data_IF_114533148299
#
_entry.id   IF_114533148299
#
_cell.length_a   1.000
_cell.length_b   1.000
_cell.length_c   1.000
_cell.angle_alpha   90.00
_cell.angle_beta   90.00
_cell.angle_gamma   90.00
#
_symmetry.space_group_name_H-M   'P 1'
#
loop_
_entity.id
_entity.type
_entity.pdbx_description
1 polymer ?
#
# COMPACT_ATOMS: atom_id res chain seq x y z
N UNK A 1 7.39 6.34 -43.73
CA UNK A 1 6.66 6.53 -42.37
C UNK A 1 8.08 5.42 -40.97
N UNK A 2 8.70 6.16 -40.49
CA UNK A 2 9.86 5.69 -39.29
C UNK A 2 8.84 4.52 -38.79
N UNK A 3 9.00 3.40 -38.88
CA UNK A 3 8.05 2.50 -37.97
C UNK A 3 8.95 2.58 -36.18
N UNK A 4 7.73 3.41 -35.29
CA UNK A 4 7.83 3.49 -33.82
C UNK A 4 8.64 1.74 -33.70
N UNK A 5 9.58 1.20 -33.53
CA UNK A 5 9.79 0.27 -32.57
C UNK A 5 9.29 -0.29 -31.66
N UNK A 6 8.59 -1.03 -31.58
CA UNK A 6 7.93 -1.33 -29.95
C UNK A 6 8.77 -1.73 -28.84
N UNK A 7 8.39 -1.29 -28.03
CA UNK A 7 9.17 -0.82 -27.11
C UNK A 7 8.77 -1.72 -25.49
N UNK A 8 9.49 -2.65 -24.86
CA UNK A 8 8.74 -3.24 -23.87
C UNK A 8 9.51 -2.74 -22.82
N UNK A 9 8.57 -2.04 -21.58
CA UNK A 9 9.40 -1.22 -20.10
C UNK A 9 9.18 -2.44 -19.07
N UNK A 10 10.52 -2.80 -18.82
CA UNK A 10 10.70 -3.38 -17.71
C UNK A 10 10.94 -3.13 -16.15
N UNK A 11 9.97 -3.03 -15.16
CA UNK A 11 10.25 -3.20 -13.76
C UNK A 11 11.69 -3.16 -13.12
N UNK A 12 12.66 -2.21 -12.85
CA UNK A 12 13.73 -2.56 -12.01
C UNK A 12 12.67 -2.65 -10.47
N UNK A 13 13.03 -3.12 -9.54
CA UNK A 13 12.42 -2.99 -8.24
C UNK A 13 12.75 -3.29 -7.27
N UNK A 14 12.77 -4.20 -5.99
CA UNK A 14 12.96 -4.55 -5.09
C UNK A 14 13.22 -5.98 -4.64
N UNK A 15 14.25 -6.44 -3.74
CA UNK A 15 14.52 -7.16 -3.02
C UNK A 15 14.96 -8.75 -4.14
N UNK A 16 14.31 -9.69 -3.84
CA UNK A 16 14.32 -10.98 -4.68
C UNK A 16 13.96 -10.87 -6.29
N UNK A 17 13.30 -9.92 -6.68
CA UNK A 17 12.54 -9.57 -8.13
C UNK A 17 13.58 -8.86 -9.01
N UNK A 18 14.09 -8.00 -7.92
CA UNK A 18 15.41 -7.17 -8.55
C UNK A 18 16.46 -8.05 -8.68
N UNK A 19 17.30 -8.93 -7.72
CA UNK A 19 18.36 -9.54 -7.87
C UNK A 19 18.33 -10.81 -9.14
N UNK A 20 17.01 -10.68 -9.36
CA UNK A 20 16.36 -11.87 -10.33
C UNK A 20 16.63 -11.40 -11.67
N UNK A 21 16.19 -10.05 -11.71
CA UNK A 21 16.10 -9.46 -13.03
C UNK A 21 17.90 -9.24 -13.24
N UNK A 22 18.66 -8.93 -12.40
CA UNK A 22 19.89 -8.82 -12.66
C UNK A 22 20.10 -9.70 -13.78
N UNK A 23 19.96 -11.14 -13.49
CA UNK A 23 20.49 -12.55 -14.26
C UNK A 23 19.32 -12.31 -15.30
N UNK A 24 18.39 -12.09 -15.43
CA UNK A 24 17.04 -12.67 -16.78
C UNK A 24 16.79 -11.47 -17.63
N UNK A 25 17.10 -10.01 -17.37
CA UNK A 25 16.73 -8.97 -18.15
C UNK A 25 17.64 -9.20 -19.43
N UNK A 26 19.02 -9.64 -19.28
CA UNK A 26 19.82 -9.42 -20.53
C UNK A 26 19.63 -10.75 -21.13
N UNK A 27 18.82 -11.57 -20.83
CA UNK A 27 18.63 -13.09 -21.52
C UNK A 27 17.37 -12.57 -22.35
N UNK A 28 16.38 -11.61 -21.34
CA UNK A 28 15.28 -11.27 -22.35
C UNK A 28 16.01 -10.09 -23.46
N UNK A 29 16.37 -9.58 -23.22
CA UNK A 29 17.28 -8.09 -24.02
C UNK A 29 17.79 -9.41 -25.28
N UNK A 30 18.71 -9.96 -25.19
CA UNK A 30 19.10 -10.91 -26.11
C UNK A 30 18.05 -11.35 -26.97
N UNK A 31 17.03 -11.94 -26.40
CA UNK A 31 16.01 -12.69 -27.38
C UNK A 31 15.20 -12.00 -28.20
N UNK A 32 14.42 -10.78 -27.38
CA UNK A 32 13.34 -9.60 -28.29
C UNK A 32 14.22 -9.10 -29.29
N UNK A 33 15.75 -8.75 -28.94
CA UNK A 33 16.31 -7.98 -29.75
C UNK A 33 16.32 -8.49 -30.93
N UNK A 34 16.32 -9.75 -31.27
CA UNK A 34 16.25 -10.69 -32.78
C UNK A 34 14.95 -10.54 -33.37
N UNK A 35 13.90 -10.06 -32.73
CA UNK A 35 12.50 -9.87 -33.03
C UNK A 35 12.53 -8.10 -33.10
N UNK A 36 13.68 -7.44 -32.87
CA UNK A 36 13.94 -6.32 -33.52
C UNK A 36 12.69 -5.17 -31.95
N UNK A 37 12.05 -5.79 -30.91
CA UNK A 37 11.65 -5.58 -30.37
C UNK A 37 12.96 -4.76 -28.98
N UNK A 38 12.39 -3.68 -28.78
CA UNK A 38 13.62 -3.28 -27.47
C UNK A 38 12.97 -2.99 -26.06
N UNK A 39 13.96 -3.42 -25.67
CA UNK A 39 13.43 -3.73 -23.99
C UNK A 39 14.45 -2.49 -23.20
N UNK A 40 13.31 -1.81 -22.74
CA UNK A 40 13.96 -0.82 -21.75
C UNK A 40 13.72 -1.04 -20.21
N UNK A 41 14.91 -0.83 -19.39
CA UNK A 41 14.09 -0.67 -17.77
C UNK A 41 13.69 0.68 -17.46
N UNK A 42 12.92 0.60 -16.49
CA UNK A 42 12.38 1.83 -15.49
C UNK A 42 12.51 1.67 -13.92
N UNK A 43 13.30 2.52 -13.43
CA UNK A 43 13.38 2.11 -11.77
C UNK A 43 12.43 2.70 -10.53
N UNK A 44 11.61 1.91 -10.07
CA UNK A 44 10.63 1.87 -9.43
C UNK A 44 10.99 1.36 -7.92
N UNK A 45 11.93 0.97 -7.84
CA UNK A 45 12.50 0.79 -6.27
C UNK A 45 11.88 1.61 -5.55
N UNK A 46 11.85 1.53 -3.73
CA UNK A 46 11.51 2.37 -3.16
C UNK A 46 12.88 3.37 -2.68
N UNK A 47 14.41 2.55 -3.30
CA UNK A 47 15.10 3.69 -2.87
C UNK A 47 15.18 5.08 -4.22
N UNK A 48 14.96 4.41 -5.43
CA UNK A 48 14.90 5.34 -6.54
C UNK A 48 13.24 6.20 -6.64
N UNK A 49 12.40 5.74 -5.86
CA UNK A 49 10.88 6.51 -5.49
C UNK A 49 10.95 7.83 -4.48
N UNK A 50 12.04 7.38 -3.26
CA UNK A 50 12.82 8.18 -2.22
C UNK A 50 13.19 9.49 -3.07
N UNK A 51 14.39 8.69 -3.94
CA UNK A 51 15.40 9.63 -4.41
C UNK A 51 14.69 11.11 -5.67
N UNK A 52 13.61 10.43 -6.47
CA UNK A 52 12.93 11.44 -7.15
C UNK A 52 12.04 12.26 -6.25
N UNK A 53 11.72 11.71 -5.26
CA UNK A 53 10.76 12.89 -4.19
C UNK A 53 12.14 14.42 -3.89
N UNK A 54 12.94 14.19 -3.96
CA UNK A 54 13.81 15.12 -3.16
C UNK A 54 14.97 15.29 -4.11
N UNK A 55 14.95 15.86 -5.60
CA UNK A 55 15.97 16.45 -6.57
C UNK A 55 16.73 18.16 -5.90
N UNK A 56 15.76 18.37 -4.93
CA UNK A 56 15.94 19.85 -4.71
C UNK A 56 17.32 19.58 -3.38
N UNK A 57 17.34 18.86 -3.17
CA UNK A 57 18.49 17.96 -2.07
C UNK A 57 19.25 17.77 -2.48
N UNK A 58 19.82 17.07 -3.44
CA UNK A 58 20.35 16.41 -4.36
C UNK A 58 21.12 16.75 -5.33
N UNK A 59 22.66 17.05 -5.12
CA UNK A 59 23.57 17.42 -6.29
C UNK A 59 23.18 16.84 -7.38
N UNK A 60 23.38 17.27 -8.92
CA UNK A 60 23.03 16.70 -9.94
C UNK A 60 23.07 15.82 -10.62
N UNK A 61 24.69 15.15 -9.93
CA UNK A 61 24.96 13.69 -10.24
C UNK A 61 24.46 12.62 -9.45
N UNK A 62 23.59 13.20 -8.43
CA UNK A 62 22.52 11.84 -7.78
C UNK A 62 21.15 12.04 -7.95
N UNK A 63 20.61 12.99 -8.66
CA UNK A 63 19.59 12.92 -8.62
C UNK A 63 18.83 11.87 -9.86
N UNK A 64 17.85 11.07 -9.73
CA UNK A 64 17.31 10.15 -10.45
C UNK A 64 15.88 10.34 -11.46
N UNK A 65 15.48 10.47 -12.55
CA UNK A 65 14.68 10.49 -13.01
C UNK A 65 12.93 9.93 -12.24
N UNK A 66 11.57 10.30 -12.19
CA UNK A 66 10.52 9.83 -11.51
C UNK A 66 10.31 8.97 -12.67
N UNK A 67 10.70 8.04 -12.44
CA UNK A 67 10.41 6.67 -13.35
C UNK A 67 9.18 6.07 -13.18
N UNK A 68 8.20 6.68 -12.13
CA UNK A 68 7.27 5.80 -11.84
C UNK A 68 6.28 7.23 -12.59
N UNK A 69 6.23 8.50 -12.35
CA UNK A 69 5.31 9.35 -12.93
C UNK A 69 5.41 9.22 -14.93
N UNK A 70 6.84 9.07 -15.23
CA UNK A 70 7.07 8.86 -16.63
C UNK A 70 6.28 7.63 -17.28
N UNK A 71 6.04 6.57 -16.18
CA UNK A 71 4.98 5.01 -16.64
C UNK A 71 3.72 5.54 -16.71
N UNK A 72 3.28 6.01 -15.14
CA UNK A 72 2.20 6.85 -15.18
C UNK A 72 1.27 7.19 -16.55
N UNK A 73 2.25 8.16 -17.25
CA UNK A 73 2.19 8.82 -18.27
C UNK A 73 1.80 8.22 -19.85
N UNK A 74 3.10 6.92 -19.79
CA UNK A 74 3.10 6.06 -20.69
C UNK A 74 1.89 5.16 -20.18
N UNK A 75 1.16 4.51 -18.96
CA UNK A 75 0.29 3.89 -19.44
C UNK A 75 -1.14 4.27 -19.78
N UNK A 76 -1.16 5.66 -20.00
CA UNK A 76 -2.47 6.46 -20.48
C UNK A 76 -2.25 6.18 -22.25
N UNK A 77 -0.66 5.53 -22.75
CA UNK A 77 -0.74 5.91 -24.06
C UNK A 77 -1.13 4.20 -24.77
N UNK A 78 -1.72 4.08 -26.25
CA UNK A 78 -1.79 2.83 -26.55
C UNK A 78 -0.50 1.80 -26.85
N UNK A 79 0.77 2.79 -26.90
CA UNK A 79 1.76 1.83 -26.88
C UNK A 79 2.30 1.23 -25.47
N UNK A 80 1.47 1.45 -24.69
CA UNK A 80 1.83 1.31 -23.29
C UNK A 80 2.38 -0.23 -22.95
N UNK A 81 3.45 -1.13 -23.02
CA UNK A 81 3.79 -2.06 -23.02
C UNK A 81 4.74 -2.44 -22.18
N UNK A 82 4.13 -2.61 -20.54
CA UNK A 82 5.00 -2.52 -19.03
C UNK A 82 4.89 -4.05 -18.72
N UNK A 83 6.07 -4.58 -18.51
CA UNK A 83 6.05 -5.91 -17.34
C UNK A 83 6.81 -5.58 -16.25
N UNK A 84 5.73 -5.14 -15.28
CA UNK A 84 5.73 -5.51 -13.66
C UNK A 84 5.76 -6.37 -13.05
N UNK A 85 6.87 -6.08 -12.32
CA UNK A 85 7.19 -7.06 -11.73
C UNK A 85 7.29 -6.55 -9.85
N UNK A 86 6.77 -7.93 -9.10
CA UNK A 86 6.84 -7.16 -7.52
C UNK A 86 7.37 -6.09 -7.05
N UNK A 87 6.92 -5.22 -6.37
CA UNK A 87 8.26 -4.31 -5.45
C UNK A 87 7.41 -4.09 -3.91
N UNK A 88 8.27 -3.36 -3.32
CA UNK A 88 8.19 -2.54 -1.81
C UNK A 88 6.80 -1.66 -1.82
N UNK A 89 6.02 -2.12 -0.96
CA UNK A 89 4.73 -1.37 -0.66
C UNK A 89 5.09 -0.86 0.43
N UNK A 90 6.03 0.11 0.50
CA UNK A 90 6.75 0.41 2.19
C UNK A 90 5.93 0.74 3.13
N UNK A 91 6.33 -0.18 4.16
CA UNK A 91 6.07 0.14 5.79
C UNK A 91 6.80 1.39 6.41
N UNK A 92 6.10 2.32 7.63
CA UNK A 92 7.06 3.24 8.07
C UNK A 92 8.47 2.66 8.13
N UNK A 93 9.02 1.14 8.82
CA UNK A 93 9.98 0.89 9.27
C UNK A 93 11.21 0.28 8.08
N UNK A 94 10.51 0.13 7.41
CA UNK A 94 11.20 -0.27 5.58
C UNK A 94 11.49 1.03 5.13
N UNK A 95 10.74 2.19 5.10
CA UNK A 95 11.07 3.65 4.75
C UNK A 95 11.95 4.30 5.30
N UNK A 96 12.38 4.06 6.53
CA UNK A 96 13.33 5.21 7.26
C UNK A 96 14.17 4.38 7.46
N UNK A 97 14.60 2.77 7.07
CA UNK A 97 15.93 1.65 6.91
C UNK A 97 16.14 2.02 5.70
N UNK A 98 15.44 2.42 4.15
CA UNK A 98 16.19 2.97 2.83
C UNK A 98 16.42 4.60 3.00
N UNK A 99 15.45 5.05 3.97
CA UNK A 99 16.71 6.57 3.98
C UNK A 99 17.95 6.49 4.93
N UNK A 100 17.66 5.63 6.18
CA UNK A 100 19.14 5.72 6.61
C UNK A 100 20.48 4.83 5.54
N UNK A 101 19.96 4.02 4.88
CA UNK A 101 20.84 3.45 3.97
C UNK A 101 21.09 4.28 3.19
N UNK A 102 20.63 4.94 2.33
CA UNK A 102 20.97 6.03 1.09
C UNK A 102 21.42 6.97 1.70
N UNK A 103 21.69 7.66 3.35
CA UNK A 103 22.13 8.59 3.87
C UNK A 103 23.36 8.33 3.66
N UNK A 104 23.58 6.90 4.41
CA UNK A 104 25.10 6.30 4.86
C UNK A 104 25.77 6.26 3.50
N UNK A 105 25.26 6.23 1.84
CA UNK A 105 25.68 6.05 0.85
C UNK A 105 25.75 7.84 0.29
N UNK A 106 25.63 8.68 1.10
CA UNK A 106 25.87 9.89 0.70
C UNK A 106 24.97 10.64 -0.01
N UNK A 107 23.41 10.59 0.00
CA UNK A 107 22.56 11.22 -0.43
C UNK A 107 22.44 12.23 0.77
N UNK A 108 22.14 13.29 0.49
CA UNK A 108 21.86 14.46 1.63
C UNK A 108 20.26 14.52 1.95
N UNK A 109 19.35 12.87 2.25
CA UNK A 109 18.27 13.11 2.70
C UNK A 109 17.65 13.65 3.73
N UNK A 110 16.68 14.30 4.25
CA UNK A 110 15.94 14.44 5.65
C UNK A 110 15.59 13.05 6.39
N UNK A 111 15.52 13.26 7.62
CA UNK A 111 15.08 12.19 7.90
C UNK A 111 13.67 12.53 8.04
N UNK A 112 12.86 10.96 8.18
CA UNK A 112 11.34 10.76 8.26
C UNK A 112 10.99 11.77 9.81
N UNK A 113 10.37 12.46 9.79
CA UNK A 113 9.71 13.39 10.57
C UNK A 113 8.61 12.49 11.46
N UNK A 114 8.65 12.21 12.94
CA UNK A 114 7.98 11.43 13.60
C UNK A 114 6.56 12.10 14.17
N UNK A 115 6.84 13.50 14.06
CA UNK A 115 6.25 14.47 14.99
C UNK A 115 6.49 15.99 14.56
N UNK A 116 5.39 16.81 13.65
CA UNK A 116 4.97 17.61 12.44
C UNK A 116 5.23 19.38 13.57
N UNK A 117 6.37 19.85 13.87
CA UNK A 117 6.38 20.77 14.94
C UNK A 117 6.13 22.22 13.98
N UNK A 118 7.40 21.94 12.32
CA UNK A 118 7.74 23.13 11.60
C UNK A 118 6.50 22.64 10.24
N UNK A 119 6.73 23.78 9.24
CA UNK A 119 6.14 23.53 8.04
C UNK A 119 7.55 22.93 7.02
N UNK A 120 8.72 23.13 7.25
CA UNK A 120 9.66 22.16 6.75
C UNK A 120 9.18 20.60 7.37
N UNK A 121 8.41 19.91 8.27
CA UNK A 121 8.11 18.57 8.81
C UNK A 121 6.95 18.44 7.91
N UNK A 122 6.57 18.90 7.36
CA UNK A 122 5.21 18.50 6.56
C UNK A 122 5.53 18.67 5.37
N UNK A 123 6.76 19.54 5.02
CA UNK A 123 6.78 19.41 3.35
C UNK A 123 7.34 18.00 3.08
N UNK A 124 8.66 17.41 3.85
CA UNK A 124 9.25 16.16 4.22
C UNK A 124 8.36 14.86 3.87
N UNK A 125 7.22 14.96 5.10
CA UNK A 125 6.70 14.20 5.40
C UNK A 125 5.33 14.06 4.33
N UNK A 126 4.98 15.00 3.64
CA UNK A 126 4.23 14.75 2.58
C UNK A 126 4.83 14.34 1.39
N UNK A 127 6.29 14.44 1.27
CA UNK A 127 6.85 13.75 0.10
C UNK A 127 7.00 12.33 0.34
N UNK A 128 7.77 11.93 1.68
CA UNK A 128 7.85 10.33 1.46
C UNK A 128 6.74 9.58 1.84
N UNK A 129 5.29 10.15 1.95
CA UNK A 129 4.19 9.87 2.39
C UNK A 129 3.29 9.46 1.09
N UNK A 130 4.17 9.91 0.12
CA UNK A 130 3.86 9.82 -1.54
C UNK A 130 4.43 8.35 -2.00
N UNK A 131 5.37 8.35 -0.97
CA UNK A 131 6.26 7.22 -1.52
C UNK A 131 5.91 5.69 -0.75
N UNK A 132 5.44 5.81 0.72
CA UNK A 132 4.85 5.07 1.44
C UNK A 132 3.78 3.90 0.94
N UNK A 133 3.90 2.91 1.38
CA UNK A 133 2.70 2.06 1.07
C UNK A 133 2.28 1.47 -0.54
N UNK A 134 1.25 1.46 -0.93
CA UNK A 134 0.66 0.86 -2.48
C UNK A 134 0.81 2.16 -3.13
N UNK A 135 2.43 2.71 -3.29
CA UNK A 135 2.25 4.24 -4.48
C UNK A 135 2.14 3.30 -6.16
N UNK A 136 2.73 2.59 -6.23
CA UNK A 136 3.27 2.29 -7.35
C UNK A 136 2.09 1.87 -8.11
N UNK A 137 0.85 0.63 -7.53
CA UNK A 137 0.20 0.17 -8.28
C UNK A 137 -1.21 1.18 -8.81
N UNK A 138 -1.73 2.47 -7.90
CA UNK A 138 -2.50 3.31 -8.06
C UNK A 138 -1.92 3.81 -9.57
N UNK A 139 -0.91 4.25 -10.23
CA UNK A 139 -0.52 5.17 -11.25
C UNK A 139 -0.29 3.66 -12.35
N UNK A 140 -0.19 2.65 -12.11
CA UNK A 140 0.22 1.81 -13.39
C UNK A 140 -1.48 1.37 -13.88
N UNK A 141 -2.29 0.95 -12.87
CA UNK A 141 -3.86 0.21 -12.80
C UNK A 141 -4.72 1.25 -13.81
N UNK A 142 -4.06 1.58 -15.01
CA UNK A 142 -5.24 2.63 -15.55
C UNK A 142 -6.07 1.44 -16.66
N UNK A 143 -6.60 0.51 -16.09
CA UNK A 143 -7.67 -0.95 -16.60
C UNK A 143 -7.59 -2.00 -14.99
N UNK A 144 -8.99 -2.66 -15.75
CA UNK A 144 -9.44 -4.11 -15.23
C UNK A 144 -8.43 -4.92 -15.06
N UNK A 145 -8.82 -5.83 -13.91
CA UNK A 145 -7.89 -6.67 -13.62
C UNK A 145 -8.37 -8.52 -14.62
N UNK A 146 -7.28 -8.59 -15.76
CA UNK A 146 -7.19 -10.46 -15.88
C UNK A 146 -6.57 -11.09 -15.05
N UNK A 147 -7.09 -12.17 -13.87
CA UNK A 147 -5.67 -12.91 -13.56
C UNK A 147 -6.33 -14.15 -13.14
N UNK A 148 -5.72 -15.31 -13.72
CA UNK A 148 -5.94 -16.53 -13.58
C UNK A 148 -4.82 -17.56 -13.71
N UNK A 149 -4.68 -18.88 -13.77
CA UNK A 149 -3.50 -19.36 -13.40
C UNK A 149 -3.60 -20.44 -14.70
N UNK A 150 -1.72 -19.52 -15.23
CA UNK A 150 -1.80 -20.57 -16.71
C UNK A 150 -2.09 -21.90 -17.07
N UNK A 151 -2.09 -22.62 -17.99
CA UNK A 151 -2.97 -24.00 -18.33
C UNK A 151 -1.43 -24.80 -18.10
N UNK A 152 -0.28 -24.25 -18.37
CA UNK A 152 0.62 -25.22 -18.09
C UNK A 152 0.83 -25.29 -16.64
N UNK A 153 0.76 -24.33 -15.59
CA UNK A 153 0.95 -24.33 -14.28
C UNK A 153 -0.07 -25.15 -13.82
N UNK A 154 -0.85 -24.62 -14.41
CA UNK A 154 -2.18 -26.24 -13.66
C UNK A 154 -1.92 -27.54 -13.82
N UNK A 155 -1.65 -27.73 -15.22
CA UNK A 155 -1.26 -29.03 -15.62
C UNK A 155 -0.15 -29.67 -14.54
N UNK A 156 1.04 -28.65 -14.88
CA UNK A 156 2.14 -28.94 -13.78
C UNK A 156 1.45 -29.79 -12.45
N UNK A 157 0.50 -28.84 -11.33
CA UNK A 157 0.15 -28.50 -10.23
C UNK A 157 -0.66 -30.17 -10.00
N UNK A 158 -1.19 -30.33 -11.36
CA UNK A 158 -1.66 -32.13 -11.04
C UNK A 158 -1.16 -33.34 -11.28
N UNK A 159 -0.05 -32.83 -11.76
CA UNK A 159 0.98 -33.71 -12.01
C UNK A 159 2.25 -34.04 -10.65
N UNK A 160 2.18 -32.67 -9.83
CA UNK A 160 2.99 -32.53 -8.59
C UNK A 160 1.87 -31.99 -7.92
N UNK A 161 1.00 -32.45 -7.21
CA UNK A 161 0.38 -31.90 -5.98
C UNK A 161 1.37 -31.57 -4.78
N UNK A 162 1.27 -30.06 -4.49
CA UNK A 162 1.72 -29.76 -3.55
C UNK A 162 1.01 -29.89 -2.66
N UNK A 163 1.52 -30.09 -1.15
CA UNK A 163 1.14 -30.87 0.29
C UNK A 163 0.00 -29.75 0.59
N UNK A 164 -1.32 -30.75 1.29
CA UNK A 164 -2.61 -30.23 1.59
C UNK A 164 -2.49 -30.35 2.82
N UNK A 165 -2.48 -29.78 4.33
CA UNK A 165 -3.45 -30.12 5.12
C UNK A 165 -3.96 -30.93 4.83
N UNK A 166 -4.41 -32.03 5.75
CA UNK A 166 -5.90 -32.56 6.32
C UNK A 166 -6.87 -31.84 7.08
N UNK A 167 -8.03 -31.77 6.76
CA UNK A 167 -9.12 -31.14 7.44
C UNK A 167 -9.89 -32.01 8.06
N UNK A 168 -9.95 -31.63 9.67
CA UNK A 168 -10.88 -32.41 10.77
C UNK A 168 -12.55 -31.64 10.39
N UNK A 169 -13.66 -32.47 10.55
CA UNK A 169 -14.99 -32.17 11.15
C UNK A 169 -14.85 -31.51 12.39
N UNK A 170 -13.78 -31.56 13.70
CA UNK A 170 -13.40 -31.45 14.50
C UNK A 170 -12.68 -29.62 14.89
N UNK A 171 -12.50 -29.19 13.69
CA UNK A 171 -12.13 -28.06 13.64
C UNK A 171 -12.87 -26.88 14.30
N UNK A 172 -12.38 -26.33 15.53
CA UNK A 172 -12.15 -25.36 15.93
C UNK A 172 -12.66 -23.78 15.30
N UNK A 173 -11.72 -23.79 14.52
CA UNK A 173 -10.83 -22.78 12.99
C UNK A 173 -12.19 -22.09 12.86
N UNK A 174 -13.01 -21.00 12.49
CA UNK A 174 -13.50 -19.98 12.31
C UNK A 174 -13.20 -18.69 12.27
N UNK A 175 -13.69 -17.79 11.25
CA UNK A 175 -13.84 -16.24 11.03
C UNK A 175 -15.12 -15.53 11.95
N UNK A 176 -14.24 -14.82 12.73
CA UNK A 176 -15.12 -13.73 13.20
C UNK A 176 -15.08 -12.22 12.88
N UNK A 177 -16.10 -11.79 12.93
CA UNK A 177 -16.69 -10.75 12.21
C UNK A 177 -17.01 -9.72 12.69
N UNK A 178 -17.27 -8.23 13.10
CA UNK A 178 -18.14 -7.27 13.77
C UNK A 178 -19.77 -7.31 12.82
N UNK A 179 -20.98 -7.58 13.47
CA UNK A 179 -22.22 -7.59 12.94
C UNK A 179 -23.18 -6.56 13.01
N UNK A 180 -22.12 -5.16 13.72
CA UNK A 180 -22.59 -3.76 12.97
C UNK A 180 -21.82 -3.09 13.84
N UNK A 181 -21.91 -1.28 13.39
CA UNK A 181 -20.94 -0.31 13.41
C UNK A 181 -19.88 -0.41 12.84
N UNK A 182 -19.33 -1.49 11.83
CA UNK A 182 -18.34 -1.57 10.80
C UNK A 182 -18.10 -1.27 9.57
N UNK A 183 -17.72 -1.00 8.82
CA UNK A 183 -17.63 -0.44 7.49
C UNK A 183 -18.97 -0.82 6.27
N UNK A 184 -19.05 -2.05 6.73
CA UNK A 184 -19.89 -2.56 6.02
C UNK A 184 -21.51 -2.14 6.39
N UNK A 185 -21.59 -2.36 7.84
CA UNK A 185 -23.07 -2.15 8.07
C UNK A 185 -23.14 -0.59 8.42
N UNK A 186 -22.69 0.44 8.15
CA UNK A 186 -22.45 1.94 8.09
C UNK A 186 -22.45 2.80 6.73
N UNK A 187 -22.37 1.60 5.37
CA UNK A 187 -21.99 1.99 4.08
C UNK A 187 -23.04 2.99 3.70
N UNK A 188 -22.82 4.21 3.23
CA UNK A 188 -24.14 4.85 2.05
C UNK A 188 -23.27 5.19 0.34
N UNK A 189 -24.27 4.99 -0.10
CA UNK A 189 -23.63 4.85 -1.57
C UNK A 189 -24.64 6.22 -2.62
N UNK A 190 -24.15 6.11 -3.42
CA UNK A 190 -24.82 7.30 -4.14
C UNK A 190 -24.11 7.12 -5.55
N UNK A 191 -25.12 7.37 -6.77
CA UNK A 191 -24.45 7.96 -7.83
C UNK A 191 -24.53 9.66 -8.17
N UNK A 192 -23.44 9.95 -8.89
CA UNK A 192 -23.09 11.09 -8.99
C UNK A 192 -23.80 11.82 -10.14
N UNK A 193 -25.31 12.46 -10.42
CA UNK A 193 -25.49 12.41 -11.47
C UNK A 193 -24.95 13.46 -12.50
N UNK A 194 -23.83 14.56 -12.52
CA UNK A 194 -24.18 15.10 -13.08
C UNK A 194 -22.13 15.67 -12.55
N UNK A 195 -21.41 15.96 -13.26
CA UNK A 195 -19.67 16.32 -12.68
C UNK A 195 -19.97 17.51 -11.65
N UNK A 196 -19.35 17.73 -10.86
CA UNK A 196 -19.46 18.28 -9.67
C UNK A 196 -18.57 18.53 -8.72
N UNK A 197 -18.18 19.07 -7.61
CA UNK A 197 -16.92 19.02 -6.97
C UNK A 197 -17.71 19.31 -5.32
N UNK A 198 -16.71 18.17 -4.61
CA UNK A 198 -17.75 18.38 -3.26
C UNK A 198 -16.74 18.27 -2.12
N UNK A 199 -17.00 18.39 -0.67
CA UNK A 199 -16.33 18.87 0.32
C UNK A 199 -16.30 18.06 1.05
N UNK A 200 -15.70 17.58 1.96
CA UNK A 200 -15.79 16.44 3.31
C UNK A 200 -15.44 17.53 4.38
N UNK A 201 -16.55 17.33 5.50
CA UNK A 201 -16.44 18.23 6.64
C UNK A 201 -17.17 17.73 8.07
N UNK A 202 -16.62 17.69 9.06
CA UNK A 202 -17.26 17.44 10.32
C UNK A 202 -17.91 18.51 10.87
N UNK A 203 -18.84 18.45 10.98
CA UNK A 203 -19.85 19.04 11.68
C UNK A 203 -19.77 18.89 13.43
N UNK A 204 -19.22 19.79 14.56
CA UNK A 204 -19.44 18.49 15.67
C UNK A 204 -20.50 19.34 16.44
N UNK A 205 -20.54 18.80 17.47
CA UNK A 205 -21.67 18.72 18.29
C UNK A 205 -22.24 19.94 19.03
N UNK A 206 -20.90 21.26 18.96
CA UNK A 206 -21.16 22.58 19.20
C UNK A 206 -21.65 22.85 18.24
N UNK A 207 -21.45 22.53 17.05
CA UNK A 207 -21.44 23.10 15.81
C UNK A 207 -20.29 23.64 15.04
N UNK A 208 -19.43 23.61 15.99
CA UNK A 208 -17.91 23.84 15.11
C UNK A 208 -17.44 22.85 13.96
N UNK A 209 -17.20 23.58 12.60
CA UNK A 209 -17.18 22.66 11.63
C UNK A 209 -15.65 22.40 11.51
N UNK A 210 -14.94 21.66 10.99
CA UNK A 210 -13.82 21.00 10.27
C UNK A 210 -13.82 20.55 9.30
N UNK A 211 -12.76 21.62 8.37
CA UNK A 211 -13.15 20.97 6.88
C UNK A 211 -11.77 20.03 6.76
N UNK A 212 -12.44 18.30 6.78
CA UNK A 212 -11.18 17.16 6.49
C UNK A 212 -10.83 16.80 5.03
N UNK A 213 -11.38 17.73 3.81
CA UNK A 213 -11.31 18.06 2.51
C UNK A 213 -12.09 18.70 2.14
N UNK A 214 -11.12 19.62 1.41
CA UNK A 214 -11.68 21.11 0.66
C UNK A 214 -12.38 21.03 -0.47
N UNK A 215 -11.86 20.14 -1.39
CA UNK A 215 -12.32 19.58 -2.45
C UNK A 215 -12.27 18.04 -3.17
N UNK A 216 -13.03 17.56 -3.56
CA UNK A 216 -13.34 16.87 -4.14
C UNK A 216 -13.59 16.67 -5.65
N UNK A 217 -13.11 16.43 -6.96
CA UNK A 217 -13.86 16.56 -8.09
C UNK A 217 -14.70 15.34 -8.44
N UNK A 218 -15.71 14.95 -8.70
CA UNK A 218 -16.24 13.85 -9.20
C UNK A 218 -17.07 13.95 -10.87
N UNK A 219 -17.03 12.94 -11.29
CA UNK A 219 -17.89 12.70 -12.98
C UNK A 219 -18.72 12.56 -12.35
N UNK A 220 -19.63 12.51 -14.04
CA UNK A 220 -21.37 12.49 -13.89
C UNK A 220 -21.35 10.42 -14.24
N UNK A 221 -22.05 10.07 -13.44
CA UNK A 221 -22.19 8.49 -13.24
C UNK A 221 -21.13 8.27 -12.31
N UNK A 222 -19.93 8.79 -11.80
CA UNK A 222 -19.01 8.81 -10.30
C UNK A 222 -20.01 7.75 -9.22
N UNK A 223 -19.62 6.68 -8.95
CA UNK A 223 -20.04 6.52 -7.93
C UNK A 223 -19.13 6.89 -6.74
N UNK A 224 -19.93 7.66 -5.59
CA UNK A 224 -19.07 7.30 -4.68
C UNK A 224 -19.62 7.49 -3.23
N UNK A 225 -18.79 6.25 -2.11
CA UNK A 225 -19.37 5.84 -0.53
C UNK A 225 -18.68 6.54 0.54
N UNK A 226 -19.55 6.52 1.64
CA UNK A 226 -19.02 7.41 3.04
C UNK A 226 -19.98 6.08 3.62
N UNK A 227 -18.46 5.87 4.59
CA UNK A 227 -18.59 4.81 5.40
C UNK A 227 -17.57 5.30 6.74
N UNK A 228 -17.94 4.35 7.88
CA UNK A 228 -17.22 4.69 9.04
C UNK A 228 -16.81 3.36 10.09
N UNK A 229 -16.21 3.24 10.95
CA UNK A 229 -15.86 1.94 11.53
C UNK A 229 -16.45 2.61 12.98
N UNK A 230 -16.72 2.09 13.88
CA UNK A 230 -17.06 2.72 15.20
C UNK A 230 -16.40 2.09 16.02
N UNK A 231 -15.37 2.92 16.80
CA UNK A 231 -14.13 2.35 17.72
C UNK A 231 -14.82 1.75 19.10
N UNK A 232 -16.14 1.98 18.87
CA UNK A 232 -16.80 1.73 20.54
C UNK A 232 -17.28 0.19 20.06
N UNK A 233 -17.46 -0.25 18.97
CA UNK A 233 -18.53 -1.36 18.53
C UNK A 233 -17.05 -2.45 18.35
N UNK A 234 -16.00 -1.63 17.64
CA UNK A 234 -14.73 -2.64 17.07
C UNK A 234 -14.26 -3.20 18.59
N UNK A 235 -13.80 -2.50 19.56
CA UNK A 235 -13.17 -2.60 20.70
C UNK A 235 -13.93 -3.70 21.66
N UNK A 236 -15.09 -3.29 21.26
CA UNK A 236 -16.33 -4.41 22.50
C UNK A 236 -16.18 -5.71 21.85
N UNK A 237 -16.38 -5.32 20.24
CA UNK A 237 -16.01 -6.88 19.51
C UNK A 237 -14.38 -7.51 19.78
N UNK A 238 -13.20 -7.18 19.83
CA UNK A 238 -12.11 -7.60 19.52
C UNK A 238 -12.12 -8.20 21.28
N UNK A 239 -12.83 -7.22 22.46
CA UNK A 239 -13.00 -7.97 23.62
C UNK A 239 -13.61 -9.18 23.50
N UNK A 240 -14.86 -9.42 23.61
CA UNK A 240 -15.34 -10.36 23.38
C UNK A 240 -14.63 -11.45 22.28
N UNK A 241 -13.80 -11.50 21.61
CA UNK A 241 -13.08 -12.18 20.29
C UNK A 241 -12.43 -12.53 21.09
N UNK A 242 -11.01 -12.07 22.14
CA UNK A 242 -10.30 -12.53 22.72
C UNK A 242 -10.51 -13.28 23.90
N UNK A 243 -11.72 -13.30 24.59
CA UNK A 243 -12.05 -13.54 25.59
C UNK A 243 -12.65 -15.26 24.97
N UNK A 244 -13.38 -14.83 24.06
CA UNK A 244 -13.95 -16.21 22.94
C UNK A 244 -12.93 -17.64 22.75
N UNK A 245 -11.63 -16.95 22.14
CA UNK A 245 -10.75 -17.61 21.77
C UNK A 245 -10.23 -18.54 23.27
N UNK A 246 -10.41 -17.48 23.99
CA UNK A 246 -9.36 -18.16 25.24
C UNK A 246 -9.99 -19.02 26.00
N UNK A 247 -11.63 -18.92 25.84
CA UNK A 247 -12.86 -19.86 26.75
C UNK A 247 -12.78 -20.96 25.53
N UNK A 248 -12.23 -20.90 24.31
CA UNK A 248 -12.45 -22.33 23.49
C UNK A 248 -10.82 -23.19 23.40
N UNK A 249 -10.09 -22.09 23.69
CA UNK A 249 -8.94 -22.76 23.83
C UNK A 249 -7.85 -22.76 22.29
N UNK A 250 -8.37 -22.07 21.73
CA UNK A 250 -7.98 -21.79 20.14
C UNK A 250 -6.87 -20.30 19.69
N UNK A 251 -6.20 -20.51 19.21
CA UNK A 251 -5.38 -19.50 18.95
C UNK A 251 -5.96 -17.89 18.04
N UNK A 252 -5.91 -16.93 18.71
CA UNK A 252 -6.52 -15.25 18.25
C UNK A 252 -5.40 -14.98 17.51
N UNK A 253 -6.43 -14.83 16.44
CA UNK A 253 -5.06 -14.10 15.15
C UNK A 253 -5.71 -13.16 14.46
N UNK A 254 -5.07 -11.99 13.92
CA UNK A 254 -6.03 -10.88 13.33
C UNK A 254 -5.44 -10.97 11.87
N UNK A 255 -6.22 -10.40 11.25
CA UNK A 255 -6.27 -10.36 9.25
C UNK A 255 -6.55 -9.45 8.75
N UNK A 256 -5.67 -8.21 8.79
CA UNK A 256 -5.83 -6.89 8.29
C UNK A 256 -4.72 -6.70 6.91
N UNK A 257 -4.81 -5.46 6.58
CA UNK A 257 -3.84 -5.22 5.20
C UNK A 257 -3.69 -4.38 5.59
N UNK A 258 -2.70 -3.82 6.40
CA UNK A 258 -2.35 -2.85 6.77
C UNK A 258 -1.28 -1.91 5.89
N UNK A 259 -0.59 -2.50 4.89
CA UNK A 259 0.46 -1.75 3.92
C UNK A 259 -0.26 -1.49 2.96
N UNK A 260 -1.20 -1.92 2.58
CA UNK A 260 -2.13 -1.22 1.75
C UNK A 260 -2.98 -0.06 2.39
N UNK A 261 -3.77 -0.45 3.24
CA UNK A 261 -4.93 0.43 3.84
C UNK A 261 -4.02 1.03 4.84
N UNK A 262 -3.23 2.00 4.48
CA UNK A 262 -2.20 2.62 5.42
C UNK A 262 -2.55 3.47 6.48
N UNK A 263 -3.82 3.82 6.60
CA UNK A 263 -4.48 4.61 7.49
C UNK A 263 -5.36 4.02 8.14
N UNK A 264 -6.63 3.08 8.07
CA UNK A 264 -7.24 2.05 8.60
C UNK A 264 -6.78 1.51 9.50
N UNK A 265 -5.91 0.29 8.41
CA UNK A 265 -5.91 -0.81 9.04
C UNK A 265 -4.72 -1.09 10.45
N UNK A 266 -3.67 -0.27 10.39
CA UNK A 266 -2.95 -0.08 11.39
C UNK A 266 -3.26 0.92 12.91
N UNK A 267 -4.57 1.65 12.58
CA UNK A 267 -5.58 1.92 13.46
C UNK A 267 -6.51 0.97 14.00
N UNK A 268 -6.82 0.14 13.53
CA UNK A 268 -7.92 -0.76 13.74
C UNK A 268 -6.40 -2.16 14.98
N UNK A 269 -4.93 -2.03 14.27
CA UNK A 269 -4.41 -2.89 14.33
C UNK A 269 -4.05 -2.51 16.06
N UNK A 270 -3.62 -1.20 15.91
CA UNK A 270 -3.54 -0.69 17.47
C UNK A 270 -4.39 -0.72 18.41
N UNK A 271 -6.18 -0.53 18.36
CA UNK A 271 -6.69 -0.94 18.50
C UNK A 271 -7.10 -3.02 19.61
N UNK A 272 -6.62 -3.59 18.72
CA UNK A 272 -6.56 -4.59 19.00
C UNK A 272 -5.38 -5.29 19.64
N UNK A 273 -3.84 -4.47 19.89
CA UNK A 273 -2.85 -4.85 20.42
C UNK A 273 -3.33 -3.77 21.85
N UNK A 274 -4.09 -3.03 21.96
CA UNK A 274 -4.78 -2.43 23.68
C UNK A 274 -5.61 -3.17 24.15
N UNK A 275 -6.59 -4.08 23.59
CA UNK A 275 -7.65 -4.84 23.70
C UNK A 275 -6.86 -5.97 24.57
N UNK A 276 -5.60 -6.74 23.35
CA UNK A 276 -4.70 -7.78 24.02
C UNK A 276 -4.17 -8.09 25.39
N UNK A 277 -3.45 -6.81 25.39
CA UNK A 277 -2.81 -6.64 26.38
C UNK A 277 -3.16 -5.08 27.52
N UNK A 278 -4.61 -5.70 27.18
CA UNK A 278 -5.06 -4.22 28.08
C UNK A 278 -4.75 -4.04 29.52
N UNK A 279 -4.22 -4.92 30.33
CA UNK A 279 -3.60 -5.33 31.78
C UNK A 279 -2.61 -4.40 31.99
N UNK A 280 -1.81 -4.53 30.66
CA UNK A 280 0.05 -4.03 30.08
C UNK A 280 -0.19 -2.37 30.89
N UNK A 281 -1.23 -2.05 29.90
CA UNK A 281 -1.94 -0.23 28.89
C UNK A 281 -2.33 0.01 30.61
N UNK A 282 -2.95 -0.62 31.33
CA UNK A 282 -3.75 0.29 32.38
C UNK A 282 -3.06 0.29 33.55
N UNK A 283 -1.28 -0.53 33.59
CA UNK A 283 -0.64 -0.76 34.94
C UNK A 283 0.46 0.32 34.29
N UNK A 284 0.72 0.68 33.10
CA UNK A 284 2.05 1.14 32.25
C UNK A 284 1.57 2.31 31.56
N UNK A 285 0.60 2.80 31.30
CA UNK A 285 -0.35 3.48 30.16
C UNK A 285 0.60 5.31 30.06
N UNK A 286 1.25 5.79 31.30
CA UNK A 286 1.95 6.93 31.61
C UNK A 286 3.32 6.66 31.14
N UNK A 287 3.99 5.39 30.98
CA UNK A 287 5.07 5.45 30.62
C UNK A 287 5.39 4.79 28.70
N UNK A 288 4.24 4.25 28.65
CA UNK A 288 4.05 3.98 27.17
C UNK A 288 3.66 5.53 26.61
N UNK A 289 2.97 5.82 27.14
CA UNK A 289 2.62 7.24 26.32
C UNK A 289 3.73 8.34 26.14
N UNK A 290 4.69 7.78 27.20
CA UNK A 290 5.89 9.08 27.05
C UNK A 290 6.85 8.16 26.10
N UNK A 291 6.95 7.65 25.61
CA UNK A 291 7.72 6.85 24.90
C UNK A 291 6.70 7.04 22.82
N UNK A 292 5.90 6.94 23.25
CA UNK A 292 4.78 7.27 22.04
C UNK A 292 4.54 5.87 21.43
N UNK A 293 3.67 5.25 22.49
CA UNK A 293 3.54 3.68 22.40
C UNK A 293 2.07 3.69 22.49
#
# INVERSE_FOLDING_TARGET
>A
MTANKATIVYTFTDEAPLLATYSFLPIIQAYAGVCGVEVESRDISLAARILAQFPDRLPEAQRVPDSLAELGTLALQPEANIIKLPNVSASLPQLKAAIKELQAHGYALPDYPDELKTDGDRDVRARYDRVKGSAVNPVLREGNSDRRAPLSVKDYARKHPHSMGKWSADSKTHVSTMTGGDFFGNEKSVTVPTATDVRIELVATDGNVTVLKAKLSLQAGEIIDGTFMSKKALVKFLAEQVADAKAQGVLFSLHLKATMMKVSDPIMFGHAVRVFFADVFAKFGDALASVGA
#
